data_IF_781631943870
#
_entry.id   IF_781631943870
#
_cell.length_a   1.000
_cell.length_b   1.000
_cell.length_c   1.000
_cell.angle_alpha   90.00
_cell.angle_beta   90.00
_cell.angle_gamma   90.00
#
_symmetry.space_group_name_H-M   'P 1'
#
loop_
_entity.id
_entity.type
_entity.pdbx_description
1 polymer ?
#
# COMPACT_ATOMS: atom_id res chain seq x y z
N UNK A 1 -3.25 -7.28 13.70
CA UNK A 1 -2.16 -7.83 14.63
C UNK A 1 -0.87 -6.23 14.76
N UNK A 2 -0.38 -6.71 15.75
CA UNK A 2 0.81 -5.53 15.57
C UNK A 2 2.17 -6.00 16.66
N UNK A 3 3.20 -6.26 15.67
CA UNK A 3 4.82 -6.60 16.15
C UNK A 3 5.79 -5.42 16.77
N UNK A 4 6.33 -5.07 18.05
CA UNK A 4 7.37 -4.33 18.20
C UNK A 4 8.78 -4.88 18.33
N UNK A 5 9.52 -4.81 17.42
CA UNK A 5 10.82 -5.56 17.53
C UNK A 5 11.84 -4.17 17.39
N UNK A 6 13.57 -4.85 18.20
CA UNK A 6 14.29 -3.89 18.15
C UNK A 6 14.74 -3.73 16.44
N UNK A 7 15.51 -2.97 16.23
CA UNK A 7 16.30 -3.35 14.68
C UNK A 7 17.04 -4.27 14.56
N UNK A 8 16.97 -4.96 13.16
CA UNK A 8 18.37 -6.09 12.94
C UNK A 8 16.92 -7.29 13.30
N UNK A 9 16.24 -7.40 14.04
CA UNK A 9 15.21 -8.91 14.21
C UNK A 9 14.83 -9.15 13.23
N UNK A 10 14.54 -8.70 11.95
CA UNK A 10 14.55 -9.72 10.45
C UNK A 10 13.04 -9.94 10.91
N UNK A 11 12.38 -8.19 11.41
CA UNK A 11 10.65 -7.48 10.75
C UNK A 11 10.55 -7.79 8.75
N UNK A 12 11.46 -7.19 8.40
CA UNK A 12 11.07 -7.49 7.06
C UNK A 12 11.17 -8.66 6.20
N UNK A 13 11.92 -9.69 7.03
CA UNK A 13 11.94 -11.02 6.02
C UNK A 13 10.32 -11.91 6.59
N UNK A 14 10.31 -11.47 8.02
CA UNK A 14 8.82 -12.07 8.43
C UNK A 14 7.62 -11.81 7.71
N UNK A 15 7.37 -10.33 7.28
CA UNK A 15 6.63 -9.46 6.41
C UNK A 15 6.55 -10.59 4.78
N UNK A 16 7.55 -10.24 4.10
CA UNK A 16 7.97 -11.37 3.01
C UNK A 16 7.47 -12.76 3.41
N UNK A 17 7.88 -13.33 4.49
CA UNK A 17 7.14 -14.58 4.70
C UNK A 17 5.72 -14.60 4.76
N UNK A 18 5.10 -13.77 5.36
CA UNK A 18 3.31 -13.31 5.58
C UNK A 18 2.69 -13.30 4.31
N UNK A 19 3.69 -12.77 3.41
CA UNK A 19 3.56 -12.58 1.78
C UNK A 19 2.85 -13.61 1.30
N UNK A 20 4.22 -14.34 1.45
CA UNK A 20 4.04 -15.89 0.86
C UNK A 20 2.47 -16.30 1.29
N UNK A 21 2.46 -16.40 2.50
CA UNK A 21 1.71 -17.51 3.22
C UNK A 21 0.15 -17.06 2.58
N UNK A 22 -0.17 -15.69 2.37
CA UNK A 22 -0.86 -15.19 1.87
C UNK A 22 -1.29 -15.66 0.49
N UNK A 23 0.05 -15.34 0.00
CA UNK A 23 -0.47 -15.75 -1.47
C UNK A 23 -0.67 -17.24 -1.91
N UNK A 24 -0.18 -18.12 -0.83
CA UNK A 24 -0.26 -19.34 -1.27
C UNK A 24 -1.81 -20.11 -0.53
N UNK A 25 -2.67 -19.23 0.71
CA UNK A 25 -3.98 -19.79 0.98
C UNK A 25 -5.25 -18.79 -0.15
N UNK A 26 -5.03 -17.63 -0.64
CA UNK A 26 -6.15 -16.69 -1.09
C UNK A 26 -5.52 -17.15 -3.01
N UNK A 27 -4.43 -17.91 -3.50
CA UNK A 27 -4.23 -17.91 -4.91
C UNK A 27 -4.91 -17.35 -5.85
N UNK A 28 -4.18 -15.51 -5.75
CA UNK A 28 -4.75 -14.79 -6.36
C UNK A 28 -4.67 -15.11 -7.99
N UNK A 29 -5.49 -14.74 -8.82
CA UNK A 29 -5.84 -14.63 -9.98
C UNK A 29 -5.04 -13.41 -10.66
N UNK A 30 -4.17 -13.58 -11.79
CA UNK A 30 -3.43 -12.60 -12.50
C UNK A 30 -3.68 -11.43 -12.58
N UNK A 31 -3.50 -10.53 -11.76
CA UNK A 31 -4.15 -8.80 -11.64
C UNK A 31 -4.74 -8.54 -10.37
N UNK A 32 -5.26 -9.90 -9.93
CA UNK A 32 -5.83 -9.10 -8.38
C UNK A 32 -4.88 -8.81 -7.11
N UNK A 33 -5.35 -8.35 -6.72
CA UNK A 33 -4.70 -7.55 -5.77
C UNK A 33 -5.07 -7.57 -3.87
N UNK A 34 -5.07 -8.84 -3.26
CA UNK A 34 -4.92 -9.64 -1.86
C UNK A 34 -4.37 -8.79 -0.70
N UNK A 35 -3.55 -8.46 -1.18
CA UNK A 35 -2.42 -8.01 -0.04
C UNK A 35 -1.98 -6.88 -0.48
N UNK A 36 -1.91 -5.81 0.80
CA UNK A 36 -1.10 -4.78 -0.01
C UNK A 36 0.01 -4.71 0.97
N UNK A 37 1.57 -4.75 0.99
CA UNK A 37 2.62 -4.24 2.09
C UNK A 37 2.75 -3.06 1.95
N UNK A 38 2.30 -1.74 2.42
CA UNK A 38 2.81 -0.48 3.23
C UNK A 38 4.05 -0.01 4.06
N UNK A 39 4.24 0.79 3.66
CA UNK A 39 5.42 1.67 4.54
C UNK A 39 5.33 3.27 4.64
N UNK A 40 5.65 4.01 5.54
CA UNK A 40 5.48 5.67 5.90
C UNK A 40 6.55 6.16 5.01
N UNK A 41 7.75 5.39 5.10
CA UNK A 41 8.85 6.05 4.17
C UNK A 41 9.04 5.31 3.02
N UNK A 42 9.39 5.68 1.88
CA UNK A 42 10.03 5.04 0.76
C UNK A 42 11.08 4.36 0.76
N UNK A 43 12.15 4.53 1.60
CA UNK A 43 13.00 3.43 1.84
C UNK A 43 12.63 2.04 2.56
N UNK A 44 11.74 1.99 3.11
CA UNK A 44 11.50 0.81 3.79
C UNK A 44 9.97 0.18 3.18
N UNK A 45 9.76 1.04 1.69
CA UNK A 45 8.31 0.28 1.64
C UNK A 45 9.42 -0.45 0.37
N UNK A 46 10.51 -0.17 -0.19
CA UNK A 46 11.44 -0.46 -1.34
C UNK A 46 11.98 -1.74 -0.91
N UNK A 47 12.23 -1.67 0.52
CA UNK A 47 12.98 -3.04 1.38
C UNK A 47 12.32 -3.93 1.22
N UNK A 48 11.10 -4.01 1.28
CA UNK A 48 9.45 -5.13 1.57
C UNK A 48 9.10 -5.17 0.27
N UNK A 49 9.61 -4.74 -0.94
CA UNK A 49 8.44 -4.94 -2.13
C UNK A 49 7.48 -4.03 -2.30
N UNK A 50 7.30 -2.73 -0.83
CA UNK A 50 5.95 -2.77 -0.99
C UNK A 50 5.72 -1.13 -1.19
N UNK A 51 4.94 -0.66 -1.22
CA UNK A 51 4.02 1.31 -1.48
C UNK A 51 4.59 2.44 -0.81
N UNK A 52 4.18 3.58 -0.84
CA UNK A 52 3.96 4.31 0.61
C UNK A 52 2.70 4.07 0.83
N UNK A 53 2.46 4.87 2.08
CA UNK A 53 0.88 4.42 2.53
C UNK A 53 0.65 6.33 1.61
N UNK A 54 1.20 6.75 1.47
CA UNK A 54 1.22 8.13 1.01
C UNK A 54 0.74 7.51 -0.78
N UNK A 55 1.29 6.69 -1.29
CA UNK A 55 1.10 6.36 -2.55
C UNK A 55 -0.61 5.54 -2.76
N UNK A 56 -0.74 4.93 -2.21
CA UNK A 56 -1.92 3.85 -1.76
C UNK A 56 -2.94 4.55 -1.32
N UNK A 57 -2.89 5.60 -0.12
CA UNK A 57 -4.37 6.20 -0.29
C UNK A 57 -4.03 7.74 -0.54
N UNK A 58 -3.44 7.90 -1.96
CA UNK A 58 -3.46 9.28 -2.11
C UNK A 58 -3.51 10.57 -1.03
N UNK A 59 -2.72 10.25 -0.16
CA UNK A 59 -2.69 11.21 0.88
C UNK A 59 -2.08 12.37 0.89
N UNK A 60 -2.99 13.70 0.83
CA UNK A 60 -2.15 14.47 0.59
C UNK A 60 -1.05 15.16 1.47
N UNK A 61 0.07 15.78 1.14
CA UNK A 61 0.97 15.93 2.29
C UNK A 61 0.86 17.37 2.90
N UNK A 62 0.82 17.45 4.07
CA UNK A 62 0.78 18.19 4.95
C UNK A 62 1.82 19.06 4.91
N UNK A 63 1.50 20.33 4.32
CA UNK A 63 2.48 21.69 4.70
C UNK A 63 2.23 22.58 5.49
N UNK A 64 2.91 23.14 6.59
CA UNK A 64 2.80 23.76 7.47
C UNK A 64 1.78 24.10 8.01
N UNK A 65 1.23 23.19 8.99
CA UNK A 65 -0.45 23.57 9.96
C UNK A 65 -1.40 23.28 8.79
N UNK A 66 -1.18 23.44 7.34
CA UNK A 66 -2.84 23.11 6.78
C UNK A 66 -3.12 21.68 6.71
N UNK A 67 -4.05 21.50 7.67
CA UNK A 67 -4.96 20.50 7.52
C UNK A 67 -5.51 20.08 5.92
N UNK A 68 -4.65 18.91 4.96
CA UNK A 68 -4.94 18.67 3.73
C UNK A 68 -6.63 17.90 3.94
N UNK A 69 -7.56 17.90 3.03
CA UNK A 69 -8.87 17.40 3.35
C UNK A 69 -8.52 15.92 2.74
N UNK A 70 -9.20 15.23 4.04
CA UNK A 70 -8.54 13.56 3.86
C UNK A 70 -10.22 13.15 3.31
N UNK A 71 -10.46 12.13 2.26
CA UNK A 71 -11.53 11.54 1.92
C UNK A 71 -11.18 9.95 3.50
N UNK A 72 -12.69 9.68 3.53
CA UNK A 72 -12.69 8.67 4.84
C UNK A 72 -12.42 7.23 3.34
N UNK A 73 -11.82 6.23 4.35
CA UNK A 73 -11.54 4.98 3.40
C UNK A 73 -12.60 4.01 2.81
N UNK A 74 -13.70 4.53 3.36
CA UNK A 74 -14.77 4.26 2.48
C UNK A 74 -15.05 4.50 0.98
N UNK A 75 -14.60 5.60 0.76
CA UNK A 75 -14.80 6.46 -0.32
C UNK A 75 -13.98 6.32 -1.20
N UNK A 76 -12.59 5.48 -0.84
CA UNK A 76 -11.56 5.71 -1.55
C UNK A 76 -11.66 3.84 -2.38
N UNK A 77 -12.47 3.28 -1.27
CA UNK A 77 -12.45 1.65 -1.51
C UNK A 77 -14.20 1.99 -2.91
N UNK A 78 -15.14 2.77 -2.57
CA UNK A 78 -16.22 2.45 -3.73
C UNK A 78 -15.97 2.69 -4.89
N UNK A 79 -15.04 3.53 -5.44
CA UNK A 79 -14.39 3.91 -6.47
C UNK A 79 -14.46 2.62 -7.71
N UNK A 80 -15.98 2.25 -8.25
CA UNK A 80 -15.39 0.91 -9.21
C UNK A 80 -14.08 1.01 -10.39
N UNK A 81 -13.42 0.00 -10.93
CA UNK A 81 -11.95 0.23 -11.23
C UNK A 81 -12.55 0.78 -12.88
N UNK A 82 -12.74 1.89 -12.89
CA UNK A 82 -12.44 2.47 -14.16
C UNK A 82 -11.49 1.73 -15.54
N UNK A 83 -12.03 1.21 -16.23
CA UNK A 83 -11.46 0.36 -18.10
C UNK A 83 -10.88 -0.54 -16.98
N UNK A 84 -11.00 -1.48 -16.23
CA UNK A 84 -10.58 -2.67 -16.19
C UNK A 84 -9.01 -2.64 -15.52
N UNK A 85 -8.37 -1.64 -15.20
CA UNK A 85 -7.04 -1.34 -14.15
C UNK A 85 -7.41 -1.07 -13.59
N UNK A 86 -6.72 -1.57 -11.94
CA UNK A 86 -6.71 -1.51 -10.85
C UNK A 86 -6.67 0.36 -10.39
N UNK A 87 -7.15 0.49 -9.76
CA UNK A 87 -7.26 2.45 -9.39
C UNK A 87 -5.85 2.59 -9.48
N UNK A 88 -4.77 2.03 -8.76
CA UNK A 88 -3.60 2.12 -8.44
C UNK A 88 -2.87 2.65 -9.87
N UNK A 89 -3.59 1.93 -11.29
CA UNK A 89 -2.68 2.32 -12.74
C UNK A 89 -3.29 3.44 -12.93
N UNK A 90 -4.21 4.04 -12.21
CA UNK A 90 -4.47 5.12 -13.24
C UNK A 90 -4.49 6.30 -12.36
N UNK A 91 -4.23 6.09 -11.31
CA UNK A 91 -3.22 7.55 -11.00
C UNK A 91 -1.60 7.53 -11.45
N UNK A 92 -0.86 6.65 -12.05
CA UNK A 92 0.41 6.28 -12.75
C UNK A 92 -0.02 7.33 -13.92
N UNK A 93 -0.83 7.75 -14.90
CA UNK A 93 -0.92 8.32 -15.73
C UNK A 93 -0.98 9.91 -15.77
N UNK A 94 -1.07 10.32 -14.39
CA UNK A 94 -1.27 11.80 -14.38
C UNK A 94 -0.48 12.49 -13.58
N UNK A 95 0.68 11.71 -13.78
CA UNK A 95 2.52 12.32 -13.65
C UNK A 95 2.87 11.82 -15.13
N UNK A 96 2.92 12.71 -16.00
CA UNK A 96 4.33 13.29 -16.24
C UNK A 96 5.27 13.28 -15.73
#
# INVERSE_FOLDING_TARGET
MFIGCVGGTGKSFLIEAIKCLVDDIWHPKSGEIICAIVAPTGIAAFNVGGLTIHRLFPLPIEHEGKTAGYWALSDLLQVPPVNGRPVCKKISNKLV
#
